data_IF_809401889366
#
_entry.id   IF_809401889366
#
_cell.length_a   1.000
_cell.length_b   1.000
_cell.length_c   1.000
_cell.angle_alpha   90.00
_cell.angle_beta   90.00
_cell.angle_gamma   90.00
#
_symmetry.space_group_name_H-M   'P 1'
#
loop_
_entity.id
_entity.type
_entity.pdbx_description
1 polymer ?
#
# COMPACT_ATOMS: atom_id res chain seq x y z
N UNK A 1 -40.03 1.76 37.26
CA UNK A 1 -39.23 1.43 36.36
C UNK A 1 -38.57 -0.04 36.19
N UNK A 2 -39.37 -0.16 35.42
CA UNK A 2 -39.81 -1.79 34.78
C UNK A 2 -39.48 -1.91 33.68
N UNK A 3 -38.68 -3.36 33.51
CA UNK A 3 -38.81 -3.86 32.23
C UNK A 3 -39.84 -4.40 31.71
N UNK A 4 -39.76 -4.83 30.60
CA UNK A 4 -41.14 -6.01 29.68
C UNK A 4 -40.13 -6.56 28.96
N UNK A 5 -40.60 -8.34 29.08
CA UNK A 5 -40.18 -8.72 27.75
C UNK A 5 -41.77 -9.71 27.83
N UNK A 6 -42.32 -8.97 26.45
CA UNK A 6 -43.19 -9.26 25.95
C UNK A 6 -43.69 -10.73 24.76
N UNK A 7 -42.38 -10.86 23.86
CA UNK A 7 -42.18 -11.76 23.14
C UNK A 7 -42.03 -12.88 23.57
N UNK A 8 -42.38 -13.97 22.73
CA UNK A 8 -41.72 -15.36 22.74
C UNK A 8 -40.35 -15.95 23.27
N UNK A 9 -40.09 -16.25 23.99
CA UNK A 9 -38.76 -16.68 24.41
C UNK A 9 -37.91 -15.24 24.42
N UNK A 10 -38.28 -14.01 24.63
CA UNK A 10 -37.61 -13.34 25.17
C UNK A 10 -36.78 -12.77 26.50
N UNK A 11 -35.93 -11.59 26.86
CA UNK A 11 -35.68 -11.65 27.91
C UNK A 11 -35.27 -9.79 28.35
N UNK A 12 -35.36 -9.36 29.42
CA UNK A 12 -35.30 -8.07 29.49
C UNK A 12 -35.17 -7.73 30.91
N UNK A 13 -33.63 -6.89 30.90
CA UNK A 13 -33.73 -6.77 32.31
C UNK A 13 -33.27 -4.90 32.10
N UNK A 14 -32.69 -4.31 33.39
CA UNK A 14 -32.58 -3.10 33.90
C UNK A 14 -33.42 -1.98 33.77
N UNK A 15 -33.27 -0.87 33.75
CA UNK A 15 -34.15 0.58 33.56
C UNK A 15 -34.79 0.68 32.24
N UNK A 16 -36.05 0.51 32.13
CA UNK A 16 -36.94 0.78 30.65
C UNK A 16 -36.51 -0.04 29.97
N UNK A 17 -36.01 -1.42 29.53
CA UNK A 17 -35.50 -2.03 28.40
C UNK A 17 -36.97 -2.78 28.57
N UNK A 18 -37.24 -3.15 27.06
CA UNK A 18 -38.56 -3.65 26.33
C UNK A 18 -37.95 -4.45 25.17
N UNK A 19 -38.10 -5.84 25.35
CA UNK A 19 -37.77 -7.06 24.78
C UNK A 19 -39.26 -7.10 23.68
N UNK A 20 -39.85 -6.23 23.29
CA UNK A 20 -41.16 -6.53 22.26
C UNK A 20 -41.34 -7.65 20.82
N UNK A 21 -40.20 -7.87 20.56
CA UNK A 21 -40.39 -8.97 20.14
C UNK A 21 -39.52 -10.47 20.07
N UNK A 22 -40.04 -11.56 19.65
CA UNK A 22 -39.65 -13.01 19.90
C UNK A 22 -38.14 -12.70 19.56
N UNK A 23 -37.86 -13.96 20.50
CA UNK A 23 -36.42 -14.65 20.70
C UNK A 23 -35.34 -13.10 21.14
N UNK A 24 -35.70 -12.31 21.49
CA UNK A 24 -34.85 -10.76 21.96
C UNK A 24 -34.30 -10.92 23.21
N UNK A 25 -33.12 -10.40 23.28
CA UNK A 25 -32.35 -10.04 24.58
C UNK A 25 -32.21 -8.74 24.62
N UNK A 26 -32.81 -7.90 25.76
CA UNK A 26 -32.52 -6.46 25.66
C UNK A 26 -32.08 -6.31 27.42
N UNK A 27 -30.70 -5.20 27.33
CA UNK A 27 -30.75 -4.84 28.80
C UNK A 27 -29.97 -3.29 28.79
N UNK A 28 -30.50 -2.76 29.99
CA UNK A 28 -30.45 -1.38 29.32
C UNK A 28 -30.05 -0.85 30.88
N UNK A 29 -29.18 0.29 30.87
CA UNK A 29 -28.71 0.89 32.21
C UNK A 29 -29.55 1.38 33.29
N UNK A 30 -29.07 2.55 33.89
CA UNK A 30 -29.28 3.42 34.40
C UNK A 30 -30.14 4.94 33.63
N UNK A 31 -29.71 4.66 32.66
CA UNK A 31 -30.11 5.80 31.72
C UNK A 31 -32.22 6.04 31.50
N UNK A 32 -33.01 6.55 31.44
CA UNK A 32 -34.26 6.70 31.64
C UNK A 32 -34.85 7.05 30.47
N UNK A 33 -34.64 6.56 29.13
CA UNK A 33 -35.37 7.06 28.04
C UNK A 33 -35.55 5.21 27.86
N UNK A 34 -36.77 4.86 27.01
CA UNK A 34 -36.67 3.06 27.07
C UNK A 34 -35.91 2.77 25.89
N UNK A 35 -35.46 1.76 25.98
CA UNK A 35 -34.43 1.00 25.12
C UNK A 35 -35.36 -0.20 24.52
N UNK A 36 -35.65 -0.30 23.40
CA UNK A 36 -36.36 -1.91 22.97
C UNK A 36 -36.20 -2.29 21.57
N UNK A 37 -36.48 -3.91 21.28
CA UNK A 37 -36.42 -4.27 20.59
C UNK A 37 -36.87 -4.08 19.36
N UNK A 38 -36.70 -3.79 17.98
CA UNK A 38 -37.56 -3.39 16.65
C UNK A 38 -37.65 -4.44 15.80
N UNK A 39 -37.33 -6.07 15.88
CA UNK A 39 -37.26 -6.87 15.74
C UNK A 39 -36.92 -8.08 16.45
N UNK A 40 -37.48 -9.25 15.79
CA UNK A 40 -37.44 -10.87 16.68
C UNK A 40 -35.84 -10.79 16.49
N UNK A 41 -35.52 -11.74 17.39
CA UNK A 41 -33.77 -12.36 17.75
C UNK A 41 -32.79 -11.72 17.80
N UNK A 42 -32.87 -10.51 18.13
CA UNK A 42 -31.76 -9.26 18.52
C UNK A 42 -31.24 -9.33 19.69
N UNK A 43 -29.72 -9.30 19.96
CA UNK A 43 -29.24 -9.09 21.16
C UNK A 43 -28.71 -7.85 21.34
N UNK A 44 -29.71 -6.92 22.58
CA UNK A 44 -29.51 -5.63 22.27
C UNK A 44 -29.22 -4.90 23.85
N UNK A 45 -27.59 -4.34 23.99
CA UNK A 45 -27.27 -3.92 25.32
C UNK A 45 -27.02 -2.38 25.40
N UNK A 46 -27.70 -1.41 25.92
CA UNK A 46 -27.58 -0.21 26.50
C UNK A 46 -26.71 -0.08 27.67
N UNK A 47 -25.36 0.28 27.86
CA UNK A 47 -24.17 0.15 28.69
C UNK A 47 -23.57 1.87 28.44
N UNK A 48 -24.06 2.51 28.78
CA UNK A 48 -23.37 4.35 28.60
C UNK A 48 -21.92 3.96 29.54
N UNK A 49 -21.90 3.33 30.26
CA UNK A 49 -20.51 3.38 31.08
C UNK A 49 -19.46 1.96 30.23
N UNK A 50 -19.67 1.30 29.62
CA UNK A 50 -19.34 0.67 27.74
C UNK A 50 -19.81 -1.39 28.47
N UNK A 51 -19.58 -1.56 27.67
CA UNK A 51 -19.26 -3.50 27.22
C UNK A 51 -18.22 -4.19 27.57
N UNK A 52 -17.69 -4.01 28.64
CA UNK A 52 -16.25 -5.10 29.01
C UNK A 52 -16.68 -6.27 29.01
N UNK A 53 -15.84 -7.85 28.43
CA UNK A 53 -16.19 -8.88 28.01
C UNK A 53 -14.08 -9.05 29.00
N UNK A 54 -14.03 -9.90 29.75
CA UNK A 54 -13.21 -10.02 30.55
C UNK A 54 -12.18 -8.93 31.09
N UNK A 55 -13.08 -7.63 31.40
CA UNK A 55 -12.83 -6.29 31.91
C UNK A 55 -13.87 -5.84 32.77
N UNK A 56 -13.69 -5.56 34.43
CA UNK A 56 -14.44 -4.91 34.46
C UNK A 56 -15.18 -3.56 35.03
N UNK A 57 -13.88 -2.69 34.48
CA UNK A 57 -13.68 -1.41 34.03
C UNK A 57 -13.11 -0.77 32.41
N UNK A 58 -14.20 -1.46 31.14
CA UNK A 58 -14.07 -0.71 30.46
C UNK A 58 -13.75 0.66 29.99
N UNK A 59 -12.97 1.36 28.91
CA UNK A 59 -12.57 2.30 28.83
C UNK A 59 -13.48 3.32 27.37
N UNK A 60 -14.01 1.97 26.59
CA UNK A 60 -14.51 2.25 25.46
C UNK A 60 -16.21 1.41 25.73
N UNK A 61 -17.00 1.79 24.13
CA UNK A 61 -18.32 1.32 24.50
C UNK A 61 -18.22 -0.81 24.17
N UNK A 62 -17.13 -1.27 23.40
CA UNK A 62 -16.85 -2.40 23.73
C UNK A 62 -15.15 -2.30 24.01
N UNK A 63 -14.80 -3.22 25.63
CA UNK A 63 -13.56 -3.19 25.45
C UNK A 63 -13.43 -4.50 26.05
N UNK A 64 -12.74 -5.59 24.70
CA UNK A 64 -12.77 -6.76 25.57
C UNK A 64 -11.02 -7.04 25.94
N UNK A 65 -10.99 -7.58 27.20
CA UNK A 65 -9.59 -7.55 27.65
C UNK A 65 -9.31 -9.28 28.24
N UNK A 66 -8.00 -10.08 27.46
CA UNK A 66 -7.42 -11.42 28.13
C UNK A 66 -6.19 -11.29 28.23
N UNK A 67 -5.63 -11.82 28.84
CA UNK A 67 -3.98 -11.98 28.94
C UNK A 67 -3.20 -13.66 28.14
N UNK A 68 -3.45 -13.60 26.79
CA UNK A 68 -3.42 -14.75 26.12
C UNK A 68 -2.15 -14.45 25.84
N UNK A 69 -1.11 -15.84 25.47
CA UNK A 69 0.45 -15.99 25.14
C UNK A 69 0.59 -17.22 24.70
N UNK A 70 0.64 -17.97 23.79
CA UNK A 70 0.47 -19.08 23.27
C UNK A 70 1.71 -18.28 21.85
N UNK A 71 2.57 -19.72 21.53
CA UNK A 71 3.39 -19.77 20.68
C UNK A 71 2.79 -20.54 18.91
N UNK A 72 3.60 -20.21 18.23
CA UNK A 72 2.63 -20.95 16.62
C UNK A 72 1.90 -20.02 15.80
N UNK A 73 1.88 -19.82 14.79
CA UNK A 73 1.07 -18.39 13.75
C UNK A 73 -0.09 -18.81 13.58
N UNK A 74 -0.54 -19.89 13.51
CA UNK A 74 -1.96 -20.42 12.76
C UNK A 74 -3.03 -20.51 13.96
N UNK A 75 -3.50 -20.12 15.05
CA UNK A 75 -4.18 -20.54 16.02
C UNK A 75 -4.88 -19.17 15.99
N UNK A 76 -6.64 -19.63 15.73
CA UNK A 76 -7.10 -18.15 15.91
C UNK A 76 -7.14 -17.91 17.63
N UNK A 77 -6.89 -18.63 18.43
CA UNK A 77 -7.09 -18.46 19.77
C UNK A 77 -5.81 -18.21 20.67
N UNK A 78 -5.22 -17.17 19.39
CA UNK A 78 -4.15 -16.66 20.19
C UNK A 78 -3.94 -14.82 20.10
N UNK A 79 -5.60 -14.78 19.51
CA UNK A 79 -6.33 -13.08 19.54
C UNK A 79 -7.17 -12.96 20.98
N UNK A 80 -6.85 -11.83 21.11
CA UNK A 80 -7.90 -11.29 22.69
C UNK A 80 -9.37 -11.58 21.69
N UNK A 81 -9.53 -11.05 20.61
CA UNK A 81 -10.80 -11.41 19.95
C UNK A 81 -11.13 -11.75 18.22
N UNK A 82 -11.66 -12.33 17.86
CA UNK A 82 -11.94 -12.76 16.35
C UNK A 82 -13.12 -12.16 15.77
N UNK A 83 -13.19 -12.23 14.46
CA UNK A 83 -14.11 -11.56 14.02
C UNK A 83 -14.14 -12.53 12.81
N UNK A 84 -15.24 -13.86 12.52
CA UNK A 84 -14.94 -14.99 11.48
C UNK A 84 -16.83 -15.05 10.78
N UNK A 85 -16.12 -14.79 9.50
CA UNK A 85 -17.70 -15.19 8.20
C UNK A 85 -17.39 -16.54 7.73
N UNK A 86 -17.88 -17.39 8.23
CA UNK A 86 -17.77 -18.66 8.00
C UNK A 86 -18.83 -19.35 6.64
N UNK A 87 -19.10 -18.65 6.23
CA UNK A 87 -20.01 -18.63 4.98
C UNK A 87 -18.80 -19.37 4.28
N UNK A 88 -19.22 -19.77 3.46
CA UNK A 88 -18.44 -20.79 2.64
C UNK A 88 -19.02 -20.41 1.10
N UNK A 89 -20.17 -19.60 0.66
CA UNK A 89 -20.04 -19.49 -0.72
C UNK A 89 -19.62 -18.52 -1.34
N UNK A 90 -18.34 -18.96 -2.11
CA UNK A 90 -18.04 -18.25 -3.11
C UNK A 90 -18.61 -17.76 -4.59
N UNK A 91 -19.94 -18.14 -4.16
CA UNK A 91 -20.57 -17.52 -5.80
C UNK A 91 -20.89 -16.16 -6.12
N UNK A 92 -21.32 -16.03 -7.31
CA UNK A 92 -20.84 -14.57 -8.10
C UNK A 92 -22.34 -13.93 -7.76
N UNK A 93 -22.89 -14.07 -6.29
CA UNK A 93 -24.37 -13.01 -5.95
C UNK A 93 -24.16 -13.29 -4.37
N UNK A 94 -23.44 -13.28 -3.49
CA UNK A 94 -23.18 -12.78 -2.12
C UNK A 94 -21.76 -13.80 -1.40
N UNK A 95 -20.76 -12.57 -1.28
CA UNK A 95 -19.32 -12.09 -1.06
C UNK A 95 -19.78 -12.34 0.55
N UNK A 96 -18.95 -13.05 1.33
CA UNK A 96 -19.08 -12.67 2.55
C UNK A 96 -18.08 -11.76 3.11
N UNK A 97 -18.77 -10.79 3.86
CA UNK A 97 -17.90 -9.35 4.54
C UNK A 97 -17.46 -9.86 5.75
N UNK A 98 -16.38 -9.12 6.54
CA UNK A 98 -15.85 -9.61 7.39
C UNK A 98 -15.77 -7.97 8.75
N UNK A 99 -15.32 -7.54 8.19
CA UNK A 99 -15.34 -6.32 9.21
C UNK A 99 -15.32 -4.87 8.31
N UNK A 100 -16.85 -4.10 8.74
CA UNK A 100 -16.50 -2.91 8.27
C UNK A 100 -16.44 -1.84 9.28
N UNK A 101 -15.70 -0.34 8.97
CA UNK A 101 -15.28 0.88 9.60
C UNK A 101 -16.10 1.76 8.77
N UNK A 102 -17.02 2.43 9.42
CA UNK A 102 -17.54 3.01 9.21
C UNK A 102 -17.92 4.62 10.07
N UNK A 103 -17.62 5.87 9.57
CA UNK A 103 -18.06 7.17 10.07
C UNK A 103 -18.95 7.96 9.41
N UNK A 104 -20.26 8.45 10.11
CA UNK A 104 -21.27 8.16 9.68
C UNK A 104 -21.43 10.22 8.95
N UNK A 105 -21.71 10.76 7.88
CA UNK A 105 -21.64 11.68 7.54
C UNK A 105 -20.09 12.38 6.97
N UNK A 106 -19.40 11.79 7.18
CA UNK A 106 -17.99 12.38 6.73
C UNK A 106 -17.37 11.63 5.49
N UNK A 107 -17.74 12.64 4.36
CA UNK A 107 -17.39 12.42 3.28
C UNK A 107 -15.88 12.86 2.84
N UNK A 108 -15.35 13.50 3.82
CA UNK A 108 -13.54 13.57 4.03
C UNK A 108 -13.06 13.60 5.24
N UNK A 109 -12.91 12.22 5.73
CA UNK A 109 -12.52 12.25 7.14
C UNK A 109 -11.36 13.00 7.49
N UNK A 110 -10.81 13.92 7.02
CA UNK A 110 -10.42 14.66 7.68
C UNK A 110 -8.64 14.02 8.28
N UNK A 111 -7.79 14.83 8.49
CA UNK A 111 -6.42 14.69 9.03
C UNK A 111 -6.40 13.62 10.65
N UNK A 112 -7.72 13.75 11.11
CA UNK A 112 -7.55 13.16 12.70
C UNK A 112 -8.78 12.15 12.96
N UNK A 113 -9.54 11.57 12.15
CA UNK A 113 -10.20 10.70 12.61
C UNK A 113 -8.95 9.29 12.39
N UNK A 114 -9.08 8.32 13.74
CA UNK A 114 -8.15 7.37 13.60
C UNK A 114 -9.56 5.78 13.36
N UNK A 115 -9.01 4.96 12.17
CA UNK A 115 -9.46 4.16 11.80
C UNK A 115 -9.41 2.42 12.40
N UNK A 116 -7.95 2.38 12.91
CA UNK A 116 -7.15 1.66 13.50
C UNK A 116 -5.89 1.88 13.85
N UNK A 117 -5.78 1.99 15.07
CA UNK A 117 -4.51 2.87 16.17
C UNK A 117 -4.17 1.61 17.28
N UNK A 118 -2.61 1.20 16.68
CA UNK A 118 -1.77 0.63 17.15
C UNK A 118 -1.09 1.05 18.30
N UNK A 119 -1.25 0.73 19.82
CA UNK A 119 -0.62 1.64 20.81
C UNK A 119 0.02 0.67 21.93
N UNK A 120 0.47 0.94 22.49
CA UNK A 120 1.35 0.88 23.77
C UNK A 120 1.24 1.13 24.93
N UNK A 121 1.90 1.07 25.77
CA UNK A 121 1.93 1.60 27.24
C UNK A 121 1.92 2.90 27.75
N UNK A 122 2.57 3.24 26.45
CA UNK A 122 3.38 4.81 26.27
C UNK A 122 2.39 5.69 24.74
N UNK A 123 1.57 5.08 24.44
CA UNK A 123 0.32 6.04 23.57
C UNK A 123 0.38 4.65 21.96
N UNK A 124 0.04 5.91 21.06
CA UNK A 124 -0.17 5.07 19.59
C UNK A 124 1.04 5.45 18.92
N UNK A 125 1.37 3.79 18.52
CA UNK A 125 2.97 3.45 17.54
C UNK A 125 2.94 3.86 15.91
N UNK A 126 1.44 3.68 15.73
CA UNK A 126 1.03 3.42 14.15
C UNK A 126 -0.16 3.63 14.12
N UNK A 127 -0.88 4.15 13.31
CA UNK A 127 -2.52 4.62 12.90
C UNK A 127 -2.65 4.42 11.33
N UNK A 128 -4.15 3.82 11.18
CA UNK A 128 -4.28 3.72 10.01
C UNK A 128 -5.63 4.70 10.20
N UNK A 129 -5.95 6.08 9.36
CA UNK A 129 -6.52 7.13 9.74
C UNK A 129 -6.88 7.94 8.34
N UNK A 130 -7.44 8.91 8.24
CA UNK A 130 -8.39 10.14 7.59
C UNK A 130 -7.17 10.57 7.06
N UNK A 131 -6.98 10.97 5.59
CA UNK A 131 -5.99 11.94 5.26
C UNK A 131 -6.42 13.15 4.78
N UNK A 132 -7.57 14.01 5.12
CA UNK A 132 -8.08 15.12 5.04
C UNK A 132 -8.52 15.75 3.32
N UNK A 133 -8.22 14.46 2.93
CA UNK A 133 -8.93 14.91 1.47
C UNK A 133 -9.46 13.74 0.88
N UNK A 134 -10.33 13.13 1.73
CA UNK A 134 -10.89 11.68 1.13
C UNK A 134 -10.45 10.86 1.32
N UNK A 135 -9.30 10.04 1.37
CA UNK A 135 -8.24 8.85 1.72
C UNK A 135 -8.54 8.62 2.80
N UNK A 136 -7.21 7.41 3.04
CA UNK A 136 -6.59 7.12 4.12
C UNK A 136 -5.36 6.88 4.28
N UNK A 137 -4.45 7.09 5.25
CA UNK A 137 -3.40 7.20 5.07
C UNK A 137 -2.53 6.02 6.33
N UNK A 138 -1.54 5.61 5.65
CA UNK A 138 -0.69 4.29 7.41
C UNK A 138 0.05 5.54 7.80
N UNK A 139 0.17 5.93 9.24
CA UNK A 139 0.41 6.53 10.01
C UNK A 139 2.25 5.98 10.26
N UNK A 140 3.10 6.59 10.65
CA UNK A 140 4.50 5.76 11.20
C UNK A 140 5.71 6.86 11.01
N UNK A 141 7.13 6.11 11.59
CA UNK A 141 8.13 7.34 11.29
C UNK A 141 9.23 7.13 10.52
N UNK A 142 8.91 6.15 9.54
CA UNK A 142 9.29 6.05 8.46
C UNK A 142 8.46 6.05 6.98
N UNK A 143 8.78 6.17 5.60
CA UNK A 143 7.85 6.39 4.77
C UNK A 143 8.19 5.46 3.32
N UNK A 144 8.79 4.22 3.36
CA UNK A 144 9.16 3.21 2.51
C UNK A 144 8.24 2.27 2.44
N UNK A 145 8.19 1.75 1.28
CA UNK A 145 7.67 0.23 1.37
C UNK A 145 8.47 -0.54 1.20
N UNK A 146 8.55 -1.78 1.53
CA UNK A 146 9.85 -3.05 1.35
C UNK A 146 8.83 -4.40 1.26
N UNK A 147 9.88 -4.92 0.66
CA UNK A 147 9.36 -6.80 0.80
C UNK A 147 10.50 -7.40 1.14
N UNK A 148 10.79 -8.50 2.07
CA UNK A 148 11.40 -9.49 2.55
C UNK A 148 12.04 -10.20 1.68
N UNK A 149 13.17 -10.10 1.31
CA UNK A 149 13.80 -11.13 0.68
C UNK A 149 14.97 -12.19 0.83
N UNK A 150 14.68 -13.52 0.43
CA UNK A 150 16.00 -13.74 0.97
C UNK A 150 17.36 -14.04 0.72
N UNK A 151 17.79 -14.13 1.94
CA UNK A 151 19.58 -14.14 1.48
C UNK A 151 20.67 -14.87 0.71
N UNK A 152 20.91 -15.01 0.24
CA UNK A 152 21.84 -16.32 -0.69
C UNK A 152 23.04 -16.83 0.62
N UNK A 153 23.12 -16.04 1.70
CA UNK A 153 23.79 -16.79 2.58
C UNK A 153 22.63 -16.71 3.74
N UNK A 154 22.40 -17.19 4.31
CA UNK A 154 21.02 -17.27 5.51
C UNK A 154 21.93 -16.69 6.83
N UNK A 155 23.44 -17.25 6.75
CA UNK A 155 23.81 -16.62 8.21
C UNK A 155 24.33 -15.23 8.00
N UNK A 156 24.64 -14.89 6.57
CA UNK A 156 25.08 -13.27 6.48
C UNK A 156 23.79 -12.11 7.26
N UNK A 157 24.15 -10.89 8.26
CA UNK A 157 24.00 -9.53 8.64
C UNK A 157 24.37 -9.01 7.74
N UNK A 158 23.01 -7.92 7.38
CA UNK A 158 23.47 -6.85 6.82
C UNK A 158 22.66 -6.22 7.87
N UNK A 159 23.35 -4.69 7.86
CA UNK A 159 23.20 -3.68 8.46
C UNK A 159 22.27 -2.23 7.83
N UNK A 160 21.56 -2.01 8.47
CA UNK A 160 20.44 -0.65 7.48
C UNK A 160 21.53 0.31 7.01
N UNK A 161 20.54 0.39 6.02
CA UNK A 161 21.41 1.37 4.95
C UNK A 161 22.01 1.36 4.12
N UNK A 162 22.82 -0.30 4.27
CA UNK A 162 23.91 -1.16 3.38
C UNK A 162 22.99 -1.23 2.08
N UNK A 163 23.87 -1.09 1.04
CA UNK A 163 23.77 -1.16 -0.29
C UNK A 163 23.67 -2.74 -0.78
N UNK A 164 23.02 -3.17 -1.22
CA UNK A 164 23.22 -5.37 -1.69
C UNK A 164 22.32 -5.05 -3.13
N UNK A 165 23.55 -6.24 -3.57
CA UNK A 165 23.31 -6.73 -4.87
C UNK A 165 21.89 -7.90 -4.91
N UNK A 166 20.61 -7.49 -5.65
CA UNK A 166 19.85 -8.68 -6.04
C UNK A 166 20.37 -9.78 -6.89
N UNK A 167 20.89 -10.92 -7.05
CA UNK A 167 21.27 -11.95 -8.02
C UNK A 167 19.70 -13.00 -8.18
N UNK A 168 19.48 -13.68 -8.99
CA UNK A 168 18.67 -14.35 -9.47
C UNK A 168 17.64 -14.66 -8.08
N UNK A 169 17.47 -14.02 -7.53
CA UNK A 169 16.21 -12.87 -6.80
C UNK A 169 16.94 -13.37 -5.00
N UNK A 170 18.06 -13.78 -4.87
CA UNK A 170 18.60 -13.71 -3.51
C UNK A 170 19.41 -12.42 -3.65
N UNK A 171 19.46 -12.17 -1.96
CA UNK A 171 20.42 -10.79 -1.65
C UNK A 171 21.74 -11.41 -1.03
N UNK A 172 22.68 -10.45 -1.59
CA UNK A 172 23.98 -10.99 -1.93
C UNK A 172 25.01 -9.49 -1.02
N UNK A 173 26.06 -9.92 -0.12
CA UNK A 173 26.48 -8.87 -0.34
C UNK A 173 27.25 -8.38 -2.03
N UNK A 174 28.22 -7.17 -1.56
CA UNK A 174 28.67 -6.63 -2.48
C UNK A 174 30.36 -6.68 -2.38
N UNK A 175 30.87 -6.78 -3.97
CA UNK A 175 32.29 -5.99 -3.65
C UNK A 175 32.85 -6.17 -5.18
N UNK A 176 33.85 -5.44 -4.98
CA UNK A 176 34.62 -5.08 -6.47
C UNK A 176 34.28 -5.50 -7.82
N UNK A 177 33.83 -6.76 -7.57
CA UNK A 177 33.49 -7.55 -8.65
C UNK A 177 32.22 -8.19 -8.95
N UNK A 178 31.43 -7.28 -8.19
CA UNK A 178 30.09 -7.71 -8.19
C UNK A 178 29.00 -7.39 -9.38
N UNK A 179 28.11 -8.09 -10.03
CA UNK A 179 27.51 -7.66 -11.46
C UNK A 179 26.18 -8.32 -10.83
N UNK A 180 25.01 -7.57 -10.17
CA UNK A 180 23.68 -8.19 -9.62
C UNK A 180 23.34 -7.41 -10.38
N UNK A 181 21.94 -8.21 -10.85
CA UNK A 181 20.76 -7.69 -11.78
C UNK A 181 19.78 -6.85 -11.81
N UNK A 182 20.52 -5.76 -9.87
CA UNK A 182 19.81 -4.79 -9.54
C UNK A 182 20.37 -4.51 -8.07
N UNK A 183 20.51 -3.38 -7.68
CA UNK A 183 20.61 -2.79 -6.19
C UNK A 183 19.71 -2.42 -5.61
N UNK A 184 19.57 -2.64 -4.02
CA UNK A 184 18.57 -2.50 -2.89
C UNK A 184 19.30 -1.65 -2.13
N UNK A 185 18.44 -1.21 -1.36
CA UNK A 185 18.68 -0.46 0.48
C UNK A 185 17.91 -1.24 1.42
N UNK A 186 18.83 -1.92 2.12
CA UNK A 186 18.40 -2.50 3.22
C UNK A 186 17.69 -1.70 4.32
N UNK A 187 15.89 -1.66 4.31
CA UNK A 187 15.57 -1.18 5.22
C UNK A 187 14.86 -0.79 6.60
N UNK A 188 15.51 0.29 7.33
CA UNK A 188 15.32 0.69 8.42
C UNK A 188 14.05 -0.10 9.34
N UNK A 189 13.12 0.54 8.74
CA UNK A 189 11.80 0.79 9.40
C UNK A 189 11.03 0.88 8.71
N UNK A 190 10.30 0.18 7.68
CA UNK A 190 9.02 0.70 6.16
C UNK A 190 8.01 0.37 7.33
N UNK A 191 7.26 1.78 6.14
CA UNK A 191 5.69 1.43 6.66
C UNK A 191 4.71 0.78 6.33
N UNK A 192 5.53 -0.32 5.25
CA UNK A 192 4.64 -1.53 5.21
C UNK A 192 5.56 -2.29 4.25
N UNK A 193 5.60 -3.53 5.32
CA UNK A 193 6.65 -4.53 4.41
C UNK A 193 5.58 -5.92 3.96
N UNK A 194 6.10 -6.52 2.96
CA UNK A 194 5.59 -7.31 2.00
C UNK A 194 6.98 -8.57 1.77
N UNK A 195 5.91 -9.95 1.83
CA UNK A 195 6.79 -11.14 1.42
C UNK A 195 7.59 -11.50 2.84
N UNK A 196 6.82 -11.46 4.11
CA UNK A 196 7.59 -11.49 5.15
C UNK A 196 7.15 -13.36 5.18
N UNK A 197 8.05 -14.00 5.36
CA UNK A 197 8.07 -15.83 5.85
C UNK A 197 6.82 -15.79 7.21
N UNK A 198 6.27 -16.24 7.05
CA UNK A 198 5.15 -17.29 7.96
C UNK A 198 5.73 -17.42 8.88
N UNK A 199 6.68 -18.44 8.85
CA UNK A 199 7.48 -19.22 9.38
C UNK A 199 8.40 -18.51 10.29
N UNK A 200 8.46 -18.63 11.79
CA UNK A 200 9.12 -17.86 12.49
C UNK A 200 10.80 -18.12 12.51
N UNK A 201 10.88 -19.26 12.44
CA UNK A 201 12.44 -20.25 12.45
C UNK A 201 13.13 -19.60 10.65
N UNK A 202 12.59 -19.35 9.83
CA UNK A 202 12.67 -18.71 8.64
C UNK A 202 13.36 -17.04 8.20
N UNK A 203 12.56 -16.35 9.52
CA UNK A 203 12.28 -14.91 8.99
C UNK A 203 14.01 -14.71 9.32
N UNK A 204 15.00 -15.45 10.06
CA UNK A 204 16.83 -14.64 10.02
C UNK A 204 16.74 -15.15 8.73
N UNK A 205 16.81 -15.87 8.08
CA UNK A 205 17.20 -16.08 6.38
C UNK A 205 16.56 -14.94 5.40
N UNK A 206 16.55 -13.99 5.90
CA UNK A 206 15.42 -12.95 4.76
C UNK A 206 15.91 -11.43 5.25
N UNK A 207 15.69 -10.66 4.91
CA UNK A 207 16.32 -9.32 4.95
C UNK A 207 15.50 -8.45 4.00
N UNK A 208 14.81 -7.14 4.66
CA UNK A 208 13.72 -6.01 4.45
C UNK A 208 14.68 -4.87 3.72
N UNK A 209 13.82 -5.00 1.98
CA UNK A 209 14.86 -4.40 1.12
C UNK A 209 13.87 -3.55 0.74
N UNK A 210 14.13 -1.96 1.08
CA UNK A 210 12.99 -1.06 0.21
C UNK A 210 13.14 -1.18 -1.20
N UNK A 211 11.65 -0.73 -1.73
CA UNK A 211 11.64 -1.18 -3.54
C UNK A 211 10.89 0.49 -3.85
N UNK A 212 10.43 1.51 -2.71
CA UNK A 212 10.48 3.00 -3.03
C UNK A 212 10.12 3.27 -2.05
N UNK A 213 10.51 4.44 -1.49
CA UNK A 213 10.67 5.96 -0.28
C UNK A 213 11.41 6.42 -0.34
N UNK A 214 11.47 6.94 0.81
CA UNK A 214 13.08 7.74 1.72
C UNK A 214 13.51 6.89 2.53
N UNK A 215 14.33 6.32 2.33
CA UNK A 215 15.78 5.94 2.83
C UNK A 215 16.48 6.01 3.46
N UNK A 216 17.17 6.20 4.84
CA UNK A 216 18.94 6.30 5.04
C UNK A 216 19.64 5.54 3.93
N UNK A 217 20.60 5.84 3.61
CA UNK A 217 21.75 4.85 2.63
C UNK A 217 23.48 5.50 3.02
N UNK A 218 24.02 4.74 3.57
CA UNK A 218 25.08 4.62 3.85
C UNK A 218 25.78 4.74 2.58
N UNK A 219 27.05 6.18 2.71
CA UNK A 219 27.86 6.90 2.55
C UNK A 219 28.94 6.93 2.46
N UNK A 220 30.21 6.54 1.28
CA UNK A 220 31.34 6.43 1.55
C UNK A 220 32.20 7.68 1.26
N UNK A 221 31.55 8.59 0.58
CA UNK A 221 32.50 9.92 0.21
C UNK A 221 31.31 10.77 0.45
N UNK A 222 31.49 12.22 0.53
CA UNK A 222 30.51 12.94 0.19
C UNK A 222 29.57 13.16 -0.68
N UNK A 223 28.35 13.46 -0.16
CA UNK A 223 27.50 13.72 -1.22
C UNK A 223 26.43 15.05 -1.01
N UNK A 224 26.00 15.43 -2.03
CA UNK A 224 25.08 16.59 -1.80
C UNK A 224 23.66 16.52 -2.28
N UNK A 225 22.81 17.52 -1.64
CA UNK A 225 21.48 17.28 -2.25
C UNK A 225 21.22 17.10 -3.93
N UNK A 226 20.42 16.23 -4.18
CA UNK A 226 20.14 16.23 -6.06
C UNK A 226 20.99 14.97 -6.50
N UNK A 227 22.26 14.64 -5.87
CA UNK A 227 23.03 13.89 -6.13
C UNK A 227 22.50 12.43 -6.62
N UNK A 228 22.74 12.23 -7.73
CA UNK A 228 22.42 10.39 -7.84
C UNK A 228 23.35 9.40 -7.92
N UNK A 229 22.64 8.40 -6.89
CA UNK A 229 23.93 7.95 -5.84
C UNK A 229 23.58 6.62 -6.84
N UNK A 230 24.86 5.95 -6.91
CA UNK A 230 25.06 4.89 -6.72
C UNK A 230 25.96 3.85 -5.95
N UNK A 231 25.78 2.39 -6.20
CA UNK A 231 27.02 1.52 -5.53
C UNK A 231 28.27 1.79 -5.51
N UNK A 232 28.82 1.54 -4.44
CA UNK A 232 30.54 2.37 -4.31
C UNK A 232 31.17 1.40 -4.92
N UNK A 233 32.20 1.35 -5.75
CA UNK A 233 33.45 0.88 -6.90
C UNK A 233 34.35 -0.31 -5.87
N UNK A 234 34.26 0.17 -4.59
CA UNK A 234 34.86 -0.78 -3.44
C UNK A 234 33.79 -2.08 -3.45
N UNK A 235 32.44 -2.11 -3.46
CA UNK A 235 31.67 -2.97 -3.16
C UNK A 235 31.29 -3.02 -1.69
N UNK A 236 31.08 -2.08 -0.69
CA UNK A 236 31.56 -2.09 0.99
C UNK A 236 30.25 -2.15 1.07
N UNK A 237 29.36 -1.93 0.62
CA UNK A 237 27.78 -1.99 0.95
C UNK A 237 27.17 -0.25 0.61
N UNK A 238 28.05 0.57 0.67
CA UNK A 238 27.86 2.15 0.43
C UNK A 238 27.58 2.54 -0.58
N UNK A 239 27.08 3.81 -0.83
CA UNK A 239 26.88 4.85 -2.21
C UNK A 239 27.97 5.97 -2.05
N UNK A 240 27.74 6.25 -3.47
CA UNK A 240 29.07 7.55 -3.78
C UNK A 240 28.11 8.03 -4.54
N UNK A 241 28.11 9.21 -4.70
CA UNK A 241 28.03 10.13 -5.67
C UNK A 241 28.18 10.05 -7.20
N UNK A 242 26.99 9.88 -8.30
CA UNK A 242 27.64 9.18 -9.77
C UNK A 242 28.78 10.21 -10.44
N UNK A 243 28.53 11.34 -9.73
CA UNK A 243 29.95 12.20 -10.78
C UNK A 243 30.69 12.15 -9.95
N UNK A 244 31.27 11.44 -9.15
CA UNK A 244 32.68 11.25 -8.16
C UNK A 244 32.53 9.31 -9.11
N UNK A 245 32.26 9.15 -9.29
CA UNK A 245 32.59 7.52 -9.98
C UNK A 245 32.71 7.60 -11.29
N UNK A 246 33.95 7.31 -11.97
CA UNK A 246 34.53 7.19 -13.30
C UNK A 246 33.94 5.87 -13.87
N UNK A 247 33.41 4.93 -13.37
CA UNK A 247 32.29 4.23 -13.73
C UNK A 247 31.26 3.83 -14.30
N UNK A 248 30.94 4.53 -15.76
CA UNK A 248 30.03 4.58 -16.77
C UNK A 248 29.15 3.10 -16.60
N UNK A 249 27.52 3.07 -15.97
CA UNK A 249 26.95 2.23 -15.88
C UNK A 249 26.85 1.62 -14.52
N UNK A 250 27.48 2.08 -14.02
CA UNK A 250 27.03 1.45 -12.83
C UNK A 250 25.24 1.51 -12.05
N UNK A 251 24.95 0.32 -11.20
CA UNK A 251 23.73 0.35 -10.83
C UNK A 251 22.85 1.52 -9.96
N UNK A 252 21.89 1.87 -10.16
CA UNK A 252 21.46 3.42 -9.59
C UNK A 252 20.79 3.21 -7.95
N UNK A 253 21.33 3.69 -7.09
CA UNK A 253 20.91 2.99 -5.79
C UNK A 253 19.39 4.22 -5.72
N UNK A 254 19.75 5.49 -6.09
CA UNK A 254 18.36 6.32 -5.70
C UNK A 254 19.15 7.90 -5.96
N UNK A 255 18.42 8.84 -5.13
CA UNK A 255 18.66 9.80 -5.05
C UNK A 255 18.70 10.82 -3.64
N UNK A 256 19.58 11.15 -3.74
CA UNK A 256 20.48 11.66 -2.31
C UNK A 256 18.71 13.43 -2.15
N UNK A 257 18.32 13.36 -0.86
CA UNK A 257 17.58 14.26 -0.29
C UNK A 257 18.48 15.71 0.62
N UNK A 258 19.62 14.97 1.15
CA UNK A 258 20.00 16.42 1.40
C UNK A 258 21.67 16.10 1.69
N UNK A 259 22.25 16.21 2.59
CA UNK A 259 23.95 16.33 2.28
C UNK A 259 24.80 15.30 3.87
N UNK A 260 25.77 14.78 3.48
CA UNK A 260 26.17 13.26 4.40
C UNK A 260 27.77 13.48 4.46
N UNK A 261 28.53 13.56 5.24
CA UNK A 261 30.00 13.12 5.03
C UNK A 261 30.00 11.87 4.53
N UNK A 262 31.40 11.74 4.37
CA UNK A 262 31.70 9.78 4.06
C UNK A 262 31.60 9.31 5.39
N UNK A 263 31.38 8.14 5.60
CA UNK A 263 31.21 7.05 6.54
C UNK A 263 29.44 7.59 7.33
N UNK A 264 28.71 8.33 7.09
CA UNK A 264 27.55 8.72 7.57
C UNK A 264 26.84 8.09 6.26
N UNK A 265 24.84 8.77 7.01
CA UNK A 265 23.94 7.84 6.16
C UNK A 265 23.43 9.45 5.37
N UNK A 266 22.66 9.24 4.18
CA UNK A 266 22.22 10.25 3.61
C UNK A 266 20.20 10.18 3.29
N UNK A 267 19.84 10.58 3.47
CA UNK A 267 18.18 10.30 3.06
C UNK A 267 18.13 10.22 1.79
N UNK A 268 17.81 9.71 1.27
CA UNK A 268 17.25 9.39 -0.02
C UNK A 268 16.25 8.69 -0.75
N UNK A 269 15.61 9.25 -2.02
CA UNK A 269 14.63 8.91 -2.75
C UNK A 269 14.77 7.20 -3.69
N UNK A 270 14.37 6.20 -3.14
CA UNK A 270 14.64 4.70 -4.02
C UNK A 270 13.31 4.76 -5.10
N UNK A 271 13.56 4.20 -6.00
CA UNK A 271 12.67 4.02 -6.88
C UNK A 271 11.52 5.46 -7.43
N UNK A 272 12.27 6.36 -7.54
CA UNK A 272 11.64 7.60 -8.42
C UNK A 272 12.04 7.85 -9.32
N UNK A 273 11.19 8.39 -10.37
CA UNK A 273 11.13 8.81 -11.76
C UNK A 273 12.59 9.08 -12.27
N UNK A 274 12.77 8.84 -13.22
CA UNK A 274 14.25 9.74 -13.61
C UNK A 274 15.89 8.51 -13.09
N UNK A 275 15.19 7.79 -12.04
CA UNK A 275 16.28 7.14 -11.34
C UNK A 275 15.69 5.40 -12.39
N UNK A 276 17.04 6.07 -13.83
CA UNK A 276 17.48 4.09 -13.95
C UNK A 276 18.32 3.19 -13.63
N UNK A 277 17.09 2.26 -12.72
CA UNK A 277 18.22 1.46 -12.22
C UNK A 277 18.84 0.27 -12.94
N UNK A 278 18.43 0.24 -14.60
CA UNK A 278 18.69 -0.77 -15.10
C UNK A 278 20.01 -0.95 -15.63
N UNK A 279 21.14 -1.73 -15.27
CA UNK A 279 22.56 -1.99 -15.65
C UNK A 279 22.71 -1.97 -16.71
N UNK A 280 23.32 -0.84 -17.52
CA UNK A 280 23.50 -0.39 -19.04
C UNK A 280 24.00 -1.80 -19.63
N UNK A 281 23.52 -2.70 -20.09
CA UNK A 281 23.95 -3.84 -20.82
C UNK A 281 24.32 -3.37 -22.00
N UNK A 282 25.97 -3.51 -21.81
CA UNK A 282 26.81 -3.18 -23.67
C UNK A 282 26.31 -4.10 -25.07
N UNK A 283 26.02 -4.11 -25.65
CA UNK A 283 26.27 -4.72 -26.90
C UNK A 283 26.17 -3.34 -28.47
N UNK A 284 27.26 -2.98 -29.16
CA UNK A 284 27.80 -3.22 -30.41
C UNK A 284 29.34 -2.85 -30.72
N UNK A 285 30.30 -3.82 -30.70
CA UNK A 285 31.21 -3.78 -31.58
C UNK A 285 30.87 -2.97 -33.04
N UNK A 286 31.86 -2.07 -33.36
CA UNK A 286 32.18 -1.64 -34.81
C UNK A 286 33.40 -1.21 -35.13
N UNK A 287 34.09 -1.77 -35.22
CA UNK A 287 35.93 -1.00 -35.84
C UNK A 287 35.77 -0.31 -36.96
N UNK A 288 36.32 0.77 -36.82
CA UNK A 288 36.80 1.48 -37.47
C UNK A 288 38.29 2.54 -36.82
N UNK A 289 39.60 2.24 -37.21
CA UNK A 289 40.82 2.73 -36.70
C UNK A 289 41.09 4.14 -37.78
N UNK A 290 41.32 4.94 -37.15
CA UNK A 290 42.76 6.02 -37.84
C UNK A 290 43.40 6.71 -36.51
N UNK A 291 44.54 6.85 -36.87
CA UNK A 291 45.81 7.42 -35.47
C UNK A 291 45.34 8.71 -35.67
N UNK A 292 46.60 9.73 -34.65
CA UNK A 292 45.36 11.23 -33.98
C UNK A 292 46.06 12.17 -34.09
N UNK A 293 45.39 13.18 -34.05
CA UNK A 293 45.81 14.54 -34.49
C UNK A 293 45.42 15.52 -33.30
N UNK A 294 45.69 16.47 -32.58
CA UNK A 294 45.51 17.68 -32.11
C UNK A 294 44.81 18.37 -32.59
N UNK A 295 44.02 19.40 -31.47
CA UNK A 295 43.26 20.26 -31.45
C UNK A 295 41.92 20.68 -31.77
N UNK A 296 40.72 20.95 -31.24
CA UNK A 296 40.11 21.89 -30.77
C UNK A 296 38.91 21.66 -30.36
N UNK A 297 38.46 22.81 -28.84
CA UNK A 297 37.63 22.46 -28.08
C UNK A 297 36.09 23.48 -28.50
N UNK A 298 35.79 23.25 -30.13
CA UNK A 298 34.69 23.33 -30.85
C UNK A 298 33.58 22.58 -31.16
N UNK A 299 33.74 21.23 -31.52
CA UNK A 299 32.98 20.06 -32.28
C UNK A 299 31.97 19.93 -30.90
N UNK A 300 32.47 19.72 -29.31
CA UNK A 300 31.56 18.95 -28.55
C UNK A 300 29.75 20.02 -28.09
N UNK A 301 29.54 20.86 -28.71
CA UNK A 301 28.16 21.82 -28.77
C UNK A 301 27.59 21.62 -29.70
N UNK A 302 28.13 21.12 -30.98
CA UNK A 302 27.58 20.72 -31.93
C UNK A 302 27.01 19.41 -31.97
N UNK A 303 27.78 18.09 -31.59
CA UNK A 303 27.10 17.02 -31.31
C UNK A 303 26.28 17.05 -30.40
N UNK A 304 26.01 17.47 -29.33
CA UNK A 304 24.82 17.29 -28.42
C UNK A 304 23.70 18.09 -28.79
N UNK A 305 24.37 19.27 -29.41
CA UNK A 305 22.81 19.75 -30.15
C UNK A 305 21.81 18.90 -31.43
N UNK A 306 22.98 18.02 -32.13
CA UNK A 306 22.26 17.31 -32.91
C UNK A 306 21.39 15.64 -32.50
N UNK A 307 22.39 15.58 -31.58
CA UNK A 307 21.71 14.28 -30.41
C UNK A 307 20.46 14.80 -29.98
N UNK A 308 19.89 16.15 -29.55
CA UNK A 308 19.08 16.38 -28.86
C UNK A 308 17.88 16.21 -30.14
N UNK A 309 18.14 17.46 -31.48
CA UNK A 309 17.20 17.54 -32.15
C UNK A 309 17.20 16.03 -32.61
N UNK A 310 17.63 15.05 -32.90
CA UNK A 310 17.56 13.70 -33.32
C UNK A 310 16.52 12.90 -32.07
N UNK A 311 16.47 13.07 -30.49
CA UNK A 311 15.34 12.75 -29.92
C UNK A 311 13.92 13.78 -29.91
N UNK A 312 14.31 14.97 -30.29
CA UNK A 312 12.90 15.66 -30.39
C UNK A 312 12.13 14.89 -31.57
N UNK A 313 12.79 14.87 -32.70
CA UNK A 313 11.94 14.43 -33.97
C UNK A 313 11.97 13.27 -33.82
N UNK A 314 12.35 12.18 -32.79
CA UNK A 314 11.96 11.21 -32.62
C UNK A 314 10.63 10.87 -31.78
N UNK A 315 10.68 11.55 -30.46
CA UNK A 315 9.73 12.05 -30.17
C UNK A 315 8.19 12.29 -30.64
N UNK A 316 8.39 13.57 -31.31
CA UNK A 316 7.53 14.13 -32.25
C UNK A 316 6.68 13.10 -33.60
N UNK A 317 7.99 12.03 -33.78
CA UNK A 317 6.99 10.79 -34.29
C UNK A 317 6.30 10.33 -33.66
N UNK A 318 6.60 9.88 -32.52
CA UNK A 318 6.13 8.69 -31.87
C UNK A 318 4.25 9.63 -30.88
N UNK A 319 4.66 10.94 -30.90
CA UNK A 319 3.42 11.66 -30.27
C UNK A 319 2.33 11.71 -31.90
N UNK A 320 3.14 12.19 -32.92
CA UNK A 320 2.02 11.82 -34.57
C UNK A 320 1.23 10.53 -34.35
N UNK A 321 1.86 9.12 -33.34
CA UNK A 321 1.84 7.57 -33.95
C UNK A 321 0.57 7.74 -32.86
N UNK A 322 1.04 8.04 -31.49
CA UNK A 322 0.09 7.93 -30.56
C UNK A 322 -1.34 8.28 -30.59
N UNK A 323 -1.20 9.77 -31.67
CA UNK A 323 -2.66 11.36 -31.60
C UNK A 323 -3.30 10.08 -32.74
N UNK A 324 -3.01 9.51 -33.71
CA UNK A 324 -3.43 8.19 -34.60
C UNK A 324 -4.51 7.24 -33.69
N UNK A 325 -3.56 6.38 -33.00
CA UNK A 325 -4.19 5.85 -32.24
C UNK A 325 -5.22 5.85 -31.02
N UNK A 326 -4.91 7.34 -31.04
CA UNK A 326 -6.05 7.76 -29.77
C UNK A 326 -7.09 8.03 -31.19
N UNK A 327 -7.21 8.42 -32.01
CA UNK A 327 -8.44 8.93 -32.56
C UNK A 327 -9.13 7.56 -33.16
N UNK A 328 -8.34 6.46 -33.53
CA UNK A 328 -8.78 5.34 -33.56
C UNK A 328 -9.58 4.50 -32.64
N UNK A 329 -9.03 4.78 -31.12
CA UNK A 329 -9.74 3.94 -30.39
C UNK A 329 -10.98 5.00 -29.78
N UNK A 330 -11.10 6.38 -30.26
CA UNK A 330 -12.56 7.03 -29.95
C UNK A 330 -12.93 6.76 -30.64
N UNK A 331 -12.73 6.64 -32.30
CA UNK A 331 -13.63 5.63 -33.02
C UNK A 331 -14.43 4.51 -33.10
N UNK A 332 -13.40 3.55 -32.30
CA UNK A 332 -13.99 2.32 -32.08
C UNK A 332 -14.98 2.76 -30.68
N UNK A 333 -14.32 3.01 -29.65
CA UNK A 333 -15.34 3.62 -28.54
C UNK A 333 -16.90 3.98 -28.91
N UNK A 334 -17.06 5.01 -29.88
CA UNK A 334 -18.12 5.45 -30.82
C UNK A 334 -19.14 4.47 -31.46
N UNK A 335 -18.34 3.60 -32.38
CA UNK A 335 -19.08 2.53 -32.86
C UNK A 335 -19.13 1.18 -31.75
N UNK A 336 -19.38 1.07 -30.09
CA UNK A 336 -19.23 0.10 -29.69
C UNK A 336 -20.34 0.72 -28.89
N UNK A 337 -20.71 2.35 -28.36
CA UNK A 337 -21.68 2.74 -27.66
C UNK A 337 -22.58 2.80 -28.86
N UNK A 338 -22.52 2.97 -29.90
CA UNK A 338 -23.88 2.64 -30.66
C UNK A 338 -24.28 1.69 -31.07
N UNK A 339 -23.60 -0.09 -30.77
CA UNK A 339 -23.82 -1.35 -30.38
C UNK A 339 -24.64 -1.71 -29.32
N UNK A 340 -24.00 -1.08 -28.13
CA UNK A 340 -24.84 -1.05 -26.81
C UNK A 340 -26.32 -0.35 -27.34
N UNK A 341 -26.50 0.57 -27.51
CA UNK A 341 -27.40 1.15 -27.87
C UNK A 341 -28.69 0.38 -28.76
N UNK A 342 -27.94 -0.34 -29.64
CA UNK A 342 -29.11 -1.13 -30.46
C UNK A 342 -29.56 -2.62 -29.85
N UNK A 343 -28.22 -2.84 -28.93
CA UNK A 343 -28.29 -4.17 -28.12
C UNK A 343 -29.65 -3.83 -26.66
N UNK A 344 -29.67 -3.08 -26.22
CA UNK A 344 -30.37 -1.90 -25.34
C UNK A 344 -32.12 -1.91 -25.89
N UNK A 345 -32.27 -1.56 -27.21
CA UNK A 345 -33.19 -1.22 -27.39
C UNK A 345 -33.91 -2.57 -28.08
N UNK A 346 -33.39 -3.73 -28.64
CA UNK A 346 -33.50 -4.98 -28.99
C UNK A 346 -33.74 -5.70 -27.27
N UNK A 347 -33.36 -5.44 -26.68
CA UNK A 347 -33.17 -5.96 -25.08
C UNK A 347 -34.29 -5.58 -24.63
N UNK A 348 -34.87 -4.30 -24.33
CA UNK A 348 -36.53 -3.87 -24.28
C UNK A 348 -37.10 -4.15 -25.22
N UNK A 349 -37.35 -4.56 -26.37
CA UNK A 349 -38.41 -4.49 -27.38
C UNK A 349 -38.76 -6.64 -27.08
N UNK A 350 -37.52 -6.77 -26.89
CA UNK A 350 -37.76 -8.83 -25.99
C UNK A 350 -38.53 -8.97 -24.54
N UNK A 351 -38.40 -7.70 -23.54
CA UNK A 351 -39.10 -7.77 -22.60
C UNK A 351 -40.24 -7.18 -22.55
N UNK A 352 -40.67 -6.47 -23.74
CA UNK A 352 -41.84 -5.82 -24.06
C UNK A 352 -42.28 -7.50 -24.59
N UNK A 353 -42.11 -7.90 -25.06
CA UNK A 353 -42.37 -9.20 -25.78
C UNK A 353 -42.52 -9.81 -24.90
N UNK A 354 -41.97 -10.48 -23.56
CA UNK A 354 -41.88 -11.44 -22.46
C UNK A 354 -43.02 -10.93 -21.46
N UNK A 355 -43.37 -9.98 -21.37
CA UNK A 355 -44.43 -8.91 -20.40
C UNK A 355 -43.55 -8.58 -19.18
N UNK A 356 -42.17 -8.45 -19.34
CA UNK A 356 -41.37 -8.62 -17.63
C UNK A 356 -41.18 -6.67 -17.65
N UNK A 357 -42.46 -5.95 -17.24
CA UNK A 357 -42.54 -4.70 -16.90
C UNK A 357 -41.83 -4.69 -15.51
N UNK A 358 -40.53 -4.42 -15.67
CA UNK A 358 -40.10 -3.96 -13.89
C UNK A 358 -39.65 -2.71 -14.24
N UNK A 359 -40.69 -1.46 -13.87
CA UNK A 359 -40.65 -0.66 -13.46
C UNK A 359 -39.31 0.22 -12.37
N UNK A 360 -38.44 1.03 -12.88
CA UNK A 360 -38.05 2.33 -11.73
C UNK A 360 -37.01 3.01 -12.65
N UNK A 361 -38.44 4.61 -12.73
CA UNK A 361 -37.88 5.60 -12.25
C UNK A 361 -39.04 6.42 -12.52
N UNK A 362 -39.20 6.83 -11.30
CA UNK A 362 -40.51 8.06 -10.45
C UNK A 362 -39.48 9.40 -11.17
N UNK A 363 -39.89 10.24 -11.49
CA UNK A 363 -39.41 11.62 -12.05
C UNK A 363 -39.55 12.74 -11.00
N UNK A 364 -38.29 13.66 -10.67
CA UNK A 364 -38.34 14.58 -10.11
C UNK A 364 -38.55 15.67 -10.85
N UNK A 365 -39.76 16.60 -10.82
CA UNK A 365 -39.98 17.74 -11.82
C UNK A 365 -39.99 18.79 -10.41
N UNK A 366 -39.35 19.85 -10.82
CA UNK A 366 -39.70 21.08 -10.44
C UNK A 366 -40.97 21.98 -10.49
N UNK A 367 -41.02 22.17 -9.08
CA UNK A 367 -41.96 23.62 -9.15
C UNK A 367 -41.64 24.14 -7.34
#
# INVERSE_FOLDING_TARGET
MDCKALGDYSFAAGNNAEALDDGTFVWADQTVNGFFSTGPDQFLIEASGGTGIGTNDPVTTFHVQDSVAETGGDNLGRHVAAIENTNSNAGTGSIPDVLGLELTNVSDPGQFHSYISFMDSSGTIGNIQGDGNGGVEFVGSLADFAECFPKADPDREFEDGTVVGLDGGEVVALDADSDPDTVLVVSTAPLVTGNRPIDEDERDAYVKLSLVGQVPVRVSASVGHGDVLVASPDGDGTAVARADCDEAGRPVVGMALGEADAGETVLALIGGPGIDTTPASGAASGTAGREPADGDASTGARTAGIDGRDRVDELEAELAEREERIADLEAENERLREQNADLEERLAAVEDHLGLDSGASQGVADD
#
